data_IF_971511165663
#
_entry.id   IF_971511165663
#
_cell.length_a   1.000
_cell.length_b   1.000
_cell.length_c   1.000
_cell.angle_alpha   90.00
_cell.angle_beta   90.00
_cell.angle_gamma   90.00
#
_symmetry.space_group_name_H-M   'P 1'
#
loop_
_entity.id
_entity.type
_entity.pdbx_description
1 polymer ?
#
# COMPACT_ATOMS: atom_id res chain seq x y z
N UNK A 1 -9.38 4.40 -22.81
CA UNK A 1 -9.53 3.15 -22.13
C UNK A 1 -9.85 3.52 -20.64
N UNK A 2 -11.24 4.06 -19.92
CA UNK A 2 -11.34 3.95 -18.83
C UNK A 2 -10.76 3.06 -17.55
N UNK A 3 -9.68 3.44 -17.06
CA UNK A 3 -9.24 3.34 -15.91
C UNK A 3 -10.07 2.78 -15.02
N UNK A 4 -10.04 1.03 -14.60
CA UNK A 4 -10.85 1.09 -13.35
C UNK A 4 -10.52 1.62 -11.75
N UNK A 5 -11.68 2.10 -11.27
CA UNK A 5 -11.21 3.36 -10.02
C UNK A 5 -10.74 1.97 -8.71
N UNK A 6 -9.91 2.79 -8.60
CA UNK A 6 -9.05 2.11 -7.50
C UNK A 6 -9.44 1.61 -6.34
N UNK A 7 -9.07 1.48 -5.77
CA UNK A 7 -10.05 1.17 -4.38
C UNK A 7 -9.39 1.86 -2.83
N UNK A 8 -10.15 3.21 -3.03
CA UNK A 8 -9.66 3.77 -1.50
C UNK A 8 -9.80 3.58 -0.24
N UNK A 9 -9.20 3.87 0.50
CA UNK A 9 -8.92 3.76 2.17
C UNK A 9 -10.39 3.56 2.83
N UNK A 10 -11.04 2.83 3.87
CA UNK A 10 -12.40 2.70 3.94
C UNK A 10 -13.40 1.38 4.32
N UNK A 11 -14.07 1.22 4.98
CA UNK A 11 -14.95 -0.12 5.08
C UNK A 11 -15.16 -0.42 3.97
N UNK A 12 -14.56 -2.07 3.34
CA UNK A 12 -15.09 -2.51 2.49
C UNK A 12 -15.31 -3.81 2.66
N UNK A 13 -16.08 -4.65 1.80
CA UNK A 13 -16.22 -6.60 2.07
C UNK A 13 -14.90 -7.26 1.86
N UNK A 14 -13.63 -6.57 1.53
CA UNK A 14 -12.50 -7.00 1.79
C UNK A 14 -11.19 -6.64 2.39
N UNK A 15 -11.18 -5.15 2.30
CA UNK A 15 -10.01 -4.50 2.80
C UNK A 15 -9.46 -4.90 4.33
N UNK A 16 -8.31 -5.05 4.45
CA UNK A 16 -7.79 -5.27 6.09
C UNK A 16 -8.51 -4.50 6.81
N UNK A 17 -9.17 -4.33 8.16
CA UNK A 17 -8.96 -3.60 8.94
C UNK A 17 -8.20 -3.30 10.00
N UNK A 18 -7.08 -4.21 10.33
CA UNK A 18 -5.86 -4.38 10.99
C UNK A 18 -4.37 -4.40 10.92
N UNK A 19 -4.65 -4.99 9.25
CA UNK A 19 -3.42 -4.88 8.65
C UNK A 19 -2.95 -3.93 7.41
N UNK A 20 -1.50 -3.38 7.57
CA UNK A 20 -1.20 -2.32 7.05
C UNK A 20 -1.99 -2.68 5.11
N UNK A 21 -2.12 -2.04 5.23
CA UNK A 21 -2.55 -1.22 3.47
C UNK A 21 -2.44 0.35 2.83
N UNK A 22 -1.66 0.37 1.47
CA UNK A 22 -1.41 2.04 1.04
C UNK A 22 -3.16 2.69 0.93
N UNK A 23 -3.33 4.00 1.16
CA UNK A 23 -4.23 4.46 0.59
C UNK A 23 -5.12 4.03 -0.60
N UNK A 24 -4.71 3.54 -1.69
CA UNK A 24 -5.25 3.15 -3.33
C UNK A 24 -3.52 2.41 -3.53
N UNK A 25 -3.98 1.50 -4.58
CA UNK A 25 -2.77 1.00 -5.66
C UNK A 25 -2.75 -0.44 -4.88
N UNK A 26 -1.42 -0.64 -5.69
CA UNK A 26 -0.48 -1.85 -5.37
C UNK A 26 0.44 -1.35 -4.08
N UNK A 27 0.45 -2.43 -2.97
CA UNK A 27 1.60 -2.96 -2.69
C UNK A 27 2.30 -4.25 -2.72
N UNK A 28 3.34 -4.42 -2.64
CA UNK A 28 3.96 -6.22 -2.38
C UNK A 28 5.29 -5.73 -0.83
N UNK A 29 6.02 -6.25 -1.36
CA UNK A 29 7.29 -6.71 -0.07
C UNK A 29 8.02 -5.08 0.69
N UNK A 30 7.76 -5.60 2.32
CA UNK A 30 7.93 -4.99 3.27
C UNK A 30 9.51 -4.50 3.08
N UNK A 31 9.81 -2.85 3.18
CA UNK A 31 11.00 -2.90 2.86
C UNK A 31 11.81 -1.85 4.02
N UNK A 32 12.55 -1.79 4.65
CA UNK A 32 13.36 -0.54 5.51
C UNK A 32 12.41 -0.63 7.13
N UNK A 33 12.03 -1.88 7.38
CA UNK A 33 11.53 -2.33 8.62
C UNK A 33 12.44 -1.70 9.46
N UNK A 34 12.25 -0.53 10.82
CA UNK A 34 13.11 -0.11 11.44
C UNK A 34 12.18 -0.14 12.65
N UNK A 35 13.52 -0.20 14.09
CA UNK A 35 12.80 0.31 15.09
C UNK A 35 13.54 1.57 15.17
N UNK A 36 13.47 3.05 15.23
CA UNK A 36 14.32 3.57 15.80
C UNK A 36 13.87 5.22 16.61
N UNK A 37 14.27 5.78 17.20
CA UNK A 37 14.11 6.71 18.55
C UNK A 37 12.45 6.37 19.25
N UNK A 38 12.10 5.24 19.14
CA UNK A 38 10.83 4.91 19.97
C UNK A 38 9.31 4.59 19.12
N UNK A 39 9.94 5.01 17.66
CA UNK A 39 9.02 4.76 16.38
C UNK A 39 9.23 3.16 15.51
N UNK A 40 8.05 2.85 15.27
CA UNK A 40 8.42 1.90 14.57
C UNK A 40 7.75 1.84 12.89
N UNK A 41 8.95 2.06 11.86
CA UNK A 41 8.92 2.24 10.37
C UNK A 41 8.71 1.24 9.54
N UNK A 42 7.77 1.30 9.33
CA UNK A 42 7.41 0.33 7.80
C UNK A 42 7.27 0.98 6.75
N UNK A 43 8.09 0.62 5.50
CA UNK A 43 8.12 0.94 4.41
C UNK A 43 7.64 -0.27 3.08
N UNK A 44 7.01 -0.31 1.95
CA UNK A 44 6.62 -1.19 0.89
C UNK A 44 6.94 -0.89 -0.49
N UNK A 45 7.11 -1.64 -1.26
CA UNK A 45 6.89 -1.37 -2.36
C UNK A 45 5.59 -0.71 -3.10
N UNK A 46 4.97 -0.05 -3.72
CA UNK A 46 4.09 0.66 -3.74
C UNK A 46 4.19 1.59 -5.49
N UNK A 47 3.10 0.87 -6.01
CA UNK A 47 2.50 1.53 -6.93
C UNK A 47 1.20 2.22 -7.03
N UNK A 48 1.32 3.63 -7.02
CA UNK A 48 -0.48 4.30 -6.56
C UNK A 48 -1.05 4.26 -7.98
N UNK A 49 -0.78 3.60 -9.38
CA UNK A 49 -1.39 4.36 -9.96
C UNK A 49 -2.27 2.66 -11.13
N UNK A 50 -1.82 1.57 -10.32
CA UNK A 50 -2.94 0.29 -10.85
C UNK A 50 -2.64 -0.34 -9.70
N UNK A 51 -3.60 -1.09 -9.90
CA UNK A 51 -4.00 -2.92 -9.09
C UNK A 51 -3.26 -4.00 -9.33
N UNK A 52 -1.92 -3.89 -10.07
CA UNK A 52 -1.16 -4.22 -10.42
C UNK A 52 0.74 -3.89 -10.13
N UNK A 53 1.74 -4.87 -10.82
CA UNK A 53 2.96 -4.32 -10.49
C UNK A 53 2.99 -3.40 -11.58
N UNK A 54 4.19 -2.55 -11.22
CA UNK A 54 4.16 -1.21 -12.30
C UNK A 54 5.97 -0.41 -11.70
N UNK A 55 5.61 0.62 -12.53
CA UNK A 55 6.93 1.83 -11.56
C UNK A 55 6.72 1.71 -10.28
N UNK A 56 7.94 0.88 -9.27
CA UNK A 56 8.23 1.36 -8.19
C UNK A 56 8.63 2.28 -7.20
N UNK A 57 7.85 2.42 -6.22
CA UNK A 57 8.40 3.35 -5.04
C UNK A 57 8.35 3.07 -3.85
N UNK A 58 9.16 3.78 -2.97
CA UNK A 58 8.53 3.15 -1.28
C UNK A 58 8.31 4.67 -0.51
#
# INVERSE_FOLDING_TARGET
MEGAAMSTQGARPYRPILHYTPATGWINDPNGLVYDNGLYHLFAQYYPHDTRWGPMHW
#
